data_IF_024632124397
#
_entry.id   IF_024632124397
#
_cell.length_a   1.000
_cell.length_b   1.000
_cell.length_c   1.000
_cell.angle_alpha   90.00
_cell.angle_beta   90.00
_cell.angle_gamma   90.00
#
_symmetry.space_group_name_H-M   'P 1'
#
loop_
_entity.id
_entity.type
_entity.pdbx_description
1 polymer ?
#
# COMPACT_ATOMS: atom_id res chain seq x y z
N UNK A 1 5.79 41.21 34.15
CA UNK A 1 6.56 39.62 33.99
C UNK A 1 5.31 38.89 34.11
N UNK A 2 5.16 38.71 32.76
CA UNK A 2 4.38 37.20 32.43
C UNK A 2 5.40 36.59 31.75
N UNK A 3 6.19 35.25 32.05
CA UNK A 3 6.76 34.28 30.82
C UNK A 3 5.90 33.58 30.28
N UNK A 4 5.57 33.72 29.22
CA UNK A 4 4.23 32.56 28.96
C UNK A 4 5.86 31.30 28.62
N UNK A 5 5.40 30.17 29.10
CA UNK A 5 5.90 28.85 29.03
C UNK A 5 5.14 28.15 27.60
N UNK A 6 6.61 28.25 26.91
CA UNK A 6 5.74 27.23 25.52
C UNK A 6 6.07 26.20 26.16
N UNK A 7 5.29 25.27 25.63
CA UNK A 7 5.16 23.72 25.75
C UNK A 7 5.93 23.48 24.95
N UNK A 8 6.86 22.51 25.08
CA UNK A 8 8.02 21.81 24.17
C UNK A 8 6.58 20.66 23.64
N UNK A 9 6.92 20.48 22.52
CA UNK A 9 6.09 19.09 22.09
C UNK A 9 7.03 17.81 22.23
N UNK A 10 6.37 17.06 23.08
CA UNK A 10 6.63 15.91 23.34
C UNK A 10 6.80 14.95 22.26
N UNK A 11 8.05 13.96 22.72
CA UNK A 11 8.40 12.77 22.01
C UNK A 11 7.40 12.66 21.01
N UNK A 12 7.87 12.80 19.73
CA UNK A 12 6.48 12.07 18.72
C UNK A 12 7.17 10.83 18.95
N UNK A 13 5.69 9.61 18.74
CA UNK A 13 5.62 8.91 18.71
C UNK A 13 6.66 7.89 17.41
N UNK A 14 7.43 7.16 17.83
CA UNK A 14 8.35 6.75 16.68
C UNK A 14 7.35 5.97 15.40
N UNK A 15 7.71 6.74 14.26
CA UNK A 15 6.84 6.31 12.70
C UNK A 15 7.45 4.57 12.70
N UNK A 16 6.34 4.28 12.30
CA UNK A 16 6.51 3.19 11.51
C UNK A 16 7.37 2.94 10.25
N UNK A 17 8.07 2.20 9.63
CA UNK A 17 9.02 1.70 9.02
C UNK A 17 8.70 0.61 7.91
N UNK A 18 8.67 0.52 6.76
CA UNK A 18 8.85 -0.73 5.64
C UNK A 18 9.70 -1.95 5.87
N UNK A 19 10.55 -1.53 6.97
CA UNK A 19 11.43 -2.72 7.49
C UNK A 19 11.03 -3.42 8.90
N UNK A 20 10.00 -2.35 9.41
CA UNK A 20 8.59 -2.66 10.91
C UNK A 20 7.46 -3.49 9.95
N UNK A 21 7.25 -3.22 9.11
CA UNK A 21 5.83 -3.69 8.52
C UNK A 21 6.18 -5.07 8.02
N UNK A 22 8.09 -5.59 7.47
CA UNK A 22 7.96 -6.46 6.51
C UNK A 22 7.99 -7.34 7.39
N UNK A 23 8.38 -7.12 8.89
CA UNK A 23 8.93 -8.00 10.15
C UNK A 23 7.39 -9.00 10.58
N UNK A 24 6.50 -8.19 10.49
CA UNK A 24 4.90 -8.79 11.29
C UNK A 24 4.50 -10.02 10.28
N UNK A 25 4.01 -10.86 10.92
CA UNK A 25 3.21 -11.95 10.46
C UNK A 25 1.67 -11.33 10.34
N UNK A 26 0.82 -11.99 9.52
CA UNK A 26 0.10 -11.65 8.39
C UNK A 26 -1.22 -11.13 9.58
N UNK A 27 -1.78 -11.95 10.84
CA UNK A 27 -2.45 -11.24 12.13
C UNK A 27 -1.90 -10.51 12.71
N UNK A 28 -0.82 -9.95 12.80
CA UNK A 28 -0.17 -7.79 13.23
C UNK A 28 -0.40 -7.59 12.38
N UNK A 29 -0.24 -7.36 10.56
CA UNK A 29 -0.68 -6.86 9.40
C UNK A 29 -2.00 -6.60 9.51
N UNK A 30 -2.80 -7.41 9.59
CA UNK A 30 -4.07 -7.14 9.49
C UNK A 30 -4.98 -6.55 10.69
N UNK A 31 -4.28 -6.74 11.73
CA UNK A 31 -4.42 -5.77 13.01
C UNK A 31 -4.21 -4.24 13.00
N UNK A 32 -3.10 -4.22 12.52
CA UNK A 32 -3.03 -2.73 12.43
C UNK A 32 -3.37 -1.88 10.85
N UNK A 33 -3.65 -2.62 9.71
CA UNK A 33 -4.80 -2.32 8.68
C UNK A 33 -6.52 -2.07 9.87
N UNK A 34 -6.70 -2.57 10.44
CA UNK A 34 -7.98 -2.39 10.81
C UNK A 34 -7.84 -1.35 11.63
N UNK A 35 -6.54 -0.88 12.09
CA UNK A 35 -6.51 0.75 13.42
C UNK A 35 -6.40 1.58 12.23
N UNK A 36 -5.72 1.28 10.50
CA UNK A 36 -5.66 2.16 9.98
C UNK A 36 -6.79 3.66 9.67
N UNK A 37 -6.12 4.08 9.16
CA UNK A 37 -7.33 5.14 8.52
C UNK A 37 -7.55 5.64 6.92
N UNK A 38 -7.99 6.36 6.82
CA UNK A 38 -7.69 7.27 5.33
C UNK A 38 -7.57 8.83 5.26
N UNK A 39 -6.61 8.85 4.88
CA UNK A 39 -6.29 10.54 4.71
C UNK A 39 -7.04 11.47 3.74
N UNK A 40 -6.48 12.55 3.69
CA UNK A 40 -7.17 12.90 2.40
C UNK A 40 -6.03 12.66 0.80
N UNK A 41 -6.70 12.51 -0.17
CA UNK A 41 -6.39 11.60 -1.20
C UNK A 41 -4.57 11.56 -1.46
N UNK A 42 -4.94 13.21 -1.77
CA UNK A 42 -3.43 14.18 -2.10
C UNK A 42 -2.27 13.39 -1.24
N UNK A 43 -2.24 13.24 0.24
CA UNK A 43 -1.66 12.44 1.31
C UNK A 43 -0.99 11.31 0.03
N UNK A 44 -1.55 10.19 -0.62
CA UNK A 44 -0.75 9.43 -1.39
C UNK A 44 -0.06 9.83 -2.40
N UNK A 45 -0.23 11.18 -3.50
CA UNK A 45 0.00 11.25 -4.08
C UNK A 45 1.46 11.51 -4.68
N UNK A 46 2.34 11.10 -6.32
CA UNK A 46 3.54 11.05 -6.29
C UNK A 46 3.63 9.43 -6.72
N UNK A 47 5.06 8.92 -6.37
CA UNK A 47 5.30 7.63 -6.69
C UNK A 47 5.88 7.16 -5.42
N UNK A 48 4.66 6.68 -4.61
CA UNK A 48 5.43 5.84 -3.07
C UNK A 48 6.19 4.95 -3.63
N UNK A 49 7.52 4.60 -2.62
CA UNK A 49 7.64 2.87 -2.93
C UNK A 49 7.08 1.90 -2.24
N UNK A 50 6.70 0.64 -3.08
CA UNK A 50 6.14 -0.23 -2.37
C UNK A 50 7.08 -1.45 -1.74
N UNK A 51 6.49 -2.51 -0.84
CA UNK A 51 7.23 -3.40 -0.65
C UNK A 51 6.36 -4.64 -0.37
N UNK A 52 6.37 -5.92 -0.80
CA UNK A 52 5.71 -7.02 -0.45
C UNK A 52 5.72 -7.26 0.84
N UNK A 53 4.92 -7.41 1.99
CA UNK A 53 5.05 -8.01 2.93
C UNK A 53 5.22 -9.27 3.41
N UNK A 54 3.90 -10.27 3.44
CA UNK A 54 3.07 -11.11 3.76
C UNK A 54 2.42 -11.90 3.25
N UNK A 55 2.81 -13.31 2.36
CA UNK A 55 1.97 -14.18 1.09
C UNK A 55 1.41 -15.12 1.87
N UNK A 56 -0.19 -15.45 1.62
CA UNK A 56 -0.79 -16.33 1.97
C UNK A 56 -0.05 -17.56 1.55
N UNK A 57 -0.12 -18.47 2.41
CA UNK A 57 0.74 -20.04 2.55
C UNK A 57 2.11 -20.25 2.50
N UNK A 58 2.72 -18.52 2.83
CA UNK A 58 4.31 -18.45 2.15
C UNK A 58 4.69 -18.12 3.98
N UNK A 59 4.13 -17.76 4.98
CA UNK A 59 3.98 -16.97 5.87
C UNK A 59 4.41 -17.61 6.97
N UNK A 60 4.62 -18.91 6.95
CA UNK A 60 4.98 -19.75 7.98
C UNK A 60 6.56 -19.64 8.22
N UNK A 61 7.41 -19.54 9.14
CA UNK A 61 8.89 -19.84 9.30
C UNK A 61 9.29 -21.24 8.76
N UNK A 62 10.19 -21.28 8.35
CA UNK A 62 11.26 -20.39 8.21
C UNK A 62 11.25 -19.99 6.80
N UNK A 63 10.03 -20.31 5.93
CA UNK A 63 9.77 -19.51 4.15
C UNK A 63 9.59 -17.93 4.56
N UNK A 64 8.48 -17.50 5.55
CA UNK A 64 8.62 -16.33 5.72
C UNK A 64 9.65 -16.07 5.45
N UNK A 65 10.74 -16.12 6.20
CA UNK A 65 12.03 -14.71 6.47
C UNK A 65 12.86 -14.72 5.02
N UNK A 66 12.16 -16.04 3.69
CA UNK A 66 12.83 -16.10 2.73
C UNK A 66 11.94 -14.62 1.80
N UNK A 67 11.14 -15.14 1.72
CA UNK A 67 9.98 -14.57 0.64
C UNK A 67 10.43 -12.73 1.81
N UNK A 68 10.60 -12.52 3.15
CA UNK A 68 10.72 -10.96 3.36
C UNK A 68 12.16 -10.64 2.89
N UNK A 69 13.02 -11.39 2.86
CA UNK A 69 14.37 -11.12 2.01
C UNK A 69 14.12 -10.83 0.78
N UNK A 70 13.49 -11.45 0.07
CA UNK A 70 13.68 -11.46 -1.71
C UNK A 70 12.56 -9.79 -2.14
N UNK A 71 10.97 -9.99 -1.01
CA UNK A 71 10.83 -8.70 -1.45
C UNK A 71 11.27 -7.16 -1.16
N UNK A 72 12.25 -7.50 0.06
CA UNK A 72 12.91 -5.82 0.37
C UNK A 72 14.28 -5.92 -0.46
N UNK A 73 14.50 -7.05 -1.57
CA UNK A 73 15.76 -7.06 -2.90
C UNK A 73 15.63 -5.91 -3.26
N UNK A 74 16.38 -4.84 -3.73
CA UNK A 74 16.23 -3.54 -4.40
C UNK A 74 16.00 -4.16 -6.03
N UNK A 75 16.56 -5.21 -6.65
CA UNK A 75 16.32 -6.02 -7.90
C UNK A 75 14.69 -6.59 -7.74
N UNK A 76 13.68 -6.35 -6.87
CA UNK A 76 12.52 -6.66 -6.54
C UNK A 76 11.34 -6.38 -7.86
N UNK A 77 11.20 -7.06 -8.36
CA UNK A 77 10.15 -6.71 -9.71
C UNK A 77 9.20 -5.63 -9.05
N UNK A 78 8.53 -5.74 -7.85
CA UNK A 78 7.80 -4.58 -7.79
C UNK A 78 8.66 -3.36 -7.23
N UNK A 79 8.16 -2.20 -7.95
CA UNK A 79 8.52 -0.97 -7.36
C UNK A 79 7.48 -0.36 -6.41
N UNK A 80 6.22 -0.13 -6.40
CA UNK A 80 5.28 0.22 -5.56
C UNK A 80 4.13 0.55 -6.80
N UNK A 81 3.83 1.96 -6.45
CA UNK A 81 2.38 2.52 -6.87
C UNK A 81 2.66 3.78 -7.39
N UNK A 82 2.06 4.67 -7.85
CA UNK A 82 1.83 5.85 -8.36
C UNK A 82 0.14 6.54 -8.19
N UNK A 83 0.16 7.77 -7.60
CA UNK A 83 -1.36 7.91 -7.58
C UNK A 83 -1.56 9.96 -8.70
N UNK A 84 -2.32 10.14 -8.52
CA UNK A 84 -2.61 11.50 -8.89
C UNK A 84 -4.07 11.71 -8.22
N UNK A 85 -4.79 12.25 -7.05
CA UNK A 85 -5.32 13.02 -6.66
C UNK A 85 -6.80 13.75 -7.54
N UNK A 86 -7.43 13.46 -8.28
CA UNK A 86 -8.51 14.50 -8.98
C UNK A 86 -9.34 15.48 -7.69
N UNK A 87 -9.83 14.70 -6.84
CA UNK A 87 -10.92 15.43 -5.64
C UNK A 87 -10.50 14.87 -4.10
N UNK A 88 -11.06 15.06 -3.46
CA UNK A 88 -11.03 14.30 -1.93
C UNK A 88 -11.46 13.17 -1.80
N UNK A 89 -12.51 12.85 -3.06
CA UNK A 89 -12.99 10.90 -3.08
C UNK A 89 -12.27 10.36 -4.15
N UNK A 90 -11.99 10.71 -5.19
CA UNK A 90 -11.45 10.27 -6.46
C UNK A 90 -10.00 10.50 -6.88
N UNK A 91 -9.57 9.63 -8.03
CA UNK A 91 -8.00 10.00 -8.15
C UNK A 91 -7.67 8.47 -9.15
N UNK A 92 -6.70 8.34 -9.69
CA UNK A 92 -5.78 7.56 -10.60
C UNK A 92 -4.68 7.50 -10.40
N UNK A 93 -3.90 6.02 -11.09
CA UNK A 93 -2.73 5.78 -10.12
C UNK A 93 -2.35 4.66 -11.28
N UNK A 94 -0.83 4.29 -10.90
CA UNK A 94 -0.38 3.26 -11.78
C UNK A 94 0.50 2.71 -10.86
N UNK A 95 -0.11 0.57 -11.09
CA UNK A 95 0.76 -0.02 -10.35
C UNK A 95 2.41 -0.43 -10.99
N UNK A 96 3.33 -0.14 -10.71
CA UNK A 96 4.80 0.21 -11.08
C UNK A 96 5.26 -1.13 -11.29
N UNK A 97 5.54 -2.13 -11.95
CA UNK A 97 6.27 -3.66 -12.13
C UNK A 97 7.12 -3.42 -12.53
N UNK A 98 8.65 -3.58 -12.79
CA UNK A 98 9.96 -4.37 -13.26
C UNK A 98 9.87 -5.53 -13.91
N UNK A 99 9.99 -5.99 -15.05
CA UNK A 99 9.82 -7.44 -14.97
C UNK A 99 10.72 -7.35 -16.70
N UNK A 100 12.03 -7.85 -16.67
CA UNK A 100 12.83 -8.50 -17.43
C UNK A 100 13.52 -7.45 -18.58
N UNK A 101 14.02 -5.88 -17.58
CA UNK A 101 14.17 -4.91 -18.30
C UNK A 101 13.25 -3.73 -18.73
N UNK A 102 11.99 -4.44 -18.92
CA UNK A 102 10.54 -3.57 -19.21
C UNK A 102 9.77 -3.09 -17.86
N UNK A 103 9.48 -1.88 -18.17
CA UNK A 103 8.11 -1.57 -17.29
C UNK A 103 7.13 -1.82 -17.85
N UNK A 104 6.14 -2.80 -16.73
CA UNK A 104 4.92 -2.83 -16.80
C UNK A 104 3.92 -2.12 -15.74
N UNK A 105 2.75 -1.59 -16.48
CA UNK A 105 2.17 -0.45 -15.61
C UNK A 105 0.60 -1.08 -15.98
N UNK A 106 0.19 -1.03 -14.96
CA UNK A 106 -1.50 -1.58 -14.77
C UNK A 106 -2.08 -0.06 -14.48
N UNK A 107 -2.69 0.36 -14.89
CA UNK A 107 -3.85 1.74 -14.57
C UNK A 107 -4.61 1.04 -13.51
N UNK A 108 -5.05 2.24 -12.70
CA UNK A 108 -6.30 2.26 -12.30
C UNK A 108 -6.65 3.40 -11.48
N UNK A 109 -8.15 3.28 -11.11
CA UNK A 109 -8.89 4.15 -10.07
C UNK A 109 -8.68 4.50 -9.07
N UNK A 110 -8.26 5.32 -8.19
CA UNK A 110 -8.84 5.27 -6.81
C UNK A 110 -10.36 6.20 -6.12
N UNK A 111 -10.97 5.04 -5.34
CA UNK A 111 -12.08 5.66 -4.70
C UNK A 111 -11.89 5.51 -3.04
N UNK A 112 -12.81 6.09 -2.55
CA UNK A 112 -12.98 5.77 -0.77
C UNK A 112 -14.53 5.44 -0.76
N UNK A 113 -14.48 3.55 -0.19
CA UNK A 113 -15.48 3.04 0.03
C UNK A 113 -15.41 1.96 1.20
N UNK A 114 -16.07 1.25 1.34
CA UNK A 114 -16.05 0.39 2.83
C UNK A 114 -15.26 -1.43 2.32
N UNK A 115 -14.44 -0.94 3.17
CA UNK A 115 -13.40 -2.39 3.09
C UNK A 115 -13.43 -3.70 3.15
N UNK A 116 -13.34 -4.48 2.44
CA UNK A 116 -14.14 -5.53 2.42
C UNK A 116 -13.24 -6.50 3.38
N UNK A 117 -12.41 -6.02 3.92
CA UNK A 117 -11.45 -6.80 5.30
C UNK A 117 -12.65 -5.97 6.86
N UNK A 118 -12.78 -5.08 7.02
CA UNK A 118 -13.54 -4.85 8.55
C UNK A 118 -14.88 -3.69 7.89
N UNK A 119 -15.32 -3.21 6.86
CA UNK A 119 -16.40 -2.25 6.33
C UNK A 119 -16.44 -1.22 6.78
N UNK A 120 -15.37 -0.51 7.42
CA UNK A 120 -14.48 0.46 7.53
C UNK A 120 -14.04 0.96 6.29
N UNK A 121 -14.29 2.83 6.04
CA UNK A 121 -13.51 3.58 5.14
C UNK A 121 -11.67 2.91 4.35
N UNK A 122 -11.88 2.74 3.20
CA UNK A 122 -10.32 2.26 2.72
C UNK A 122 -10.43 3.18 1.61
N UNK A 123 -9.52 3.17 0.83
CA UNK A 123 -8.90 3.39 -0.36
C UNK A 123 -9.20 2.65 -1.25
N UNK A 124 -9.95 2.66 -2.15
CA UNK A 124 -10.15 1.12 -2.99
C UNK A 124 -9.08 1.66 -4.21
N UNK A 125 -8.42 0.48 -4.67
CA UNK A 125 -7.46 0.56 -6.38
C UNK A 125 -8.58 -0.25 -7.10
N UNK A 126 -9.38 0.43 -8.00
CA UNK A 126 -9.94 -0.11 -9.17
C UNK A 126 -9.45 -0.83 -10.17
N UNK A 127 -8.74 -2.12 -10.35
CA UNK A 127 -7.86 -2.33 -11.30
C UNK A 127 -8.98 -2.85 -12.52
N UNK A 128 -10.49 -2.86 -12.71
CA UNK A 128 -11.64 -3.05 -13.61
C UNK A 128 -11.54 -2.12 -14.81
N UNK A 129 -10.31 -1.99 -15.40
CA UNK A 129 -10.57 -1.13 -16.53
C UNK A 129 -9.74 -2.08 -18.08
N UNK A 130 -10.44 -2.04 -19.02
CA UNK A 130 -10.64 -2.68 -20.01
C UNK A 130 -8.80 -2.84 -20.76
N UNK A 131 -7.95 -1.89 -20.57
CA UNK A 131 -6.21 -1.99 -20.76
C UNK A 131 -5.55 -2.73 -19.93
N UNK A 132 -6.30 -2.97 -19.13
CA UNK A 132 -5.69 -4.30 -17.74
C UNK A 132 -6.00 -5.63 -18.20
N UNK A 133 -5.14 -6.76 -18.28
CA UNK A 133 -4.96 -8.05 -18.41
C UNK A 133 -6.05 -8.66 -17.25
N UNK A 134 -6.80 -9.62 -17.73
CA UNK A 134 -7.84 -10.24 -17.16
C UNK A 134 -7.80 -10.37 -15.49
N UNK A 135 -6.33 -11.08 -15.76
CA UNK A 135 -5.72 -11.22 -14.18
C UNK A 135 -5.73 -10.38 -13.40
N UNK A 136 -5.62 -9.15 -14.01
CA UNK A 136 -4.93 -7.73 -13.19
C UNK A 136 -6.22 -7.34 -12.64
N UNK A 137 -7.17 -7.47 -13.76
CA UNK A 137 -8.70 -7.07 -13.29
C UNK A 137 -9.31 -7.78 -11.85
N UNK A 138 -8.61 -8.99 -11.45
CA UNK A 138 -9.35 -9.87 -10.40
C UNK A 138 -8.56 -9.12 -9.30
N UNK A 139 -7.42 -8.66 -9.47
CA UNK A 139 -6.96 -7.56 -8.09
C UNK A 139 -8.02 -6.54 -7.77
N UNK A 140 -8.44 -7.19 -5.72
CA UNK A 140 -8.78 -6.01 -5.54
C UNK A 140 -7.82 -5.52 -4.95
N UNK A 141 -6.93 -4.45 -4.59
CA UNK A 141 -6.24 -3.69 -3.86
C UNK A 141 -7.22 -2.75 -2.63
N UNK A 142 -6.97 -2.20 -1.39
CA UNK A 142 -7.92 -1.20 -0.74
C UNK A 142 -6.18 -0.99 0.03
N UNK A 143 -6.64 -0.13 0.74
CA UNK A 143 -5.15 0.99 1.70
C UNK A 143 -5.90 1.61 2.50
N UNK A 144 -4.85 1.66 3.75
CA UNK A 144 -5.18 2.96 4.63
C UNK A 144 -3.73 3.00 5.47
N UNK A 145 -3.77 4.73 5.65
CA UNK A 145 -2.56 4.91 6.21
C UNK A 145 -2.54 4.43 7.95
N UNK A 146 -1.20 3.57 7.72
CA UNK A 146 -1.19 2.95 9.26
C UNK A 146 0.08 3.93 10.13
N UNK A 147 0.63 4.60 9.32
CA UNK A 147 1.73 5.81 10.52
C UNK A 147 1.71 6.94 9.54
N UNK A 148 2.01 8.04 9.59
CA UNK A 148 2.05 9.16 8.46
C UNK A 148 3.07 9.03 7.52
N UNK A 149 2.33 9.26 6.09
CA UNK A 149 3.33 8.70 4.98
C UNK A 149 3.40 6.87 4.86
N UNK A 150 2.75 6.15 5.73
CA UNK A 150 3.27 4.94 5.27
C UNK A 150 1.41 4.38 5.08
N UNK A 151 1.19 3.75 4.39
CA UNK A 151 0.38 2.92 3.91
C UNK A 151 0.79 1.55 3.94
N UNK A 152 -0.67 0.73 4.39
CA UNK A 152 -0.71 -1.06 4.26
C UNK A 152 -2.12 -1.13 3.47
N UNK A 153 -1.70 -2.09 2.68
CA UNK A 153 -3.16 -2.82 1.93
C UNK A 153 -3.08 -4.61 1.76
N UNK A 154 -4.11 -4.95 1.39
CA UNK A 154 -4.46 -6.42 1.29
C UNK A 154 -4.37 -6.39 -0.10
N UNK A 155 -3.42 -7.00 -0.51
CA UNK A 155 -3.97 -7.37 -2.36
C UNK A 155 -5.14 -8.50 -2.20
N UNK A 156 -5.96 -8.93 -2.55
CA UNK A 156 -7.15 -9.53 -2.85
C UNK A 156 -7.24 -10.50 -4.08
N UNK A 157 -7.34 -11.54 -4.38
CA UNK A 157 -8.26 -12.21 -5.46
C UNK A 157 -10.03 -11.60 -5.69
N UNK A 158 -10.74 -10.61 -6.19
CA UNK A 158 -12.02 -10.44 -6.89
C UNK A 158 -12.43 -12.09 -6.73
N UNK A 159 -13.29 -12.96 -6.37
CA UNK A 159 -14.28 -13.65 -6.52
C UNK A 159 -16.01 -13.17 -6.60
N UNK A 160 -16.98 -13.82 -6.93
CA UNK A 160 -18.20 -13.00 -7.01
C UNK A 160 -19.07 -12.82 -6.12
N UNK A 161 -18.69 -13.80 -4.64
CA UNK A 161 -19.04 -13.98 -3.40
C UNK A 161 -18.37 -13.38 -2.20
N UNK A 162 -16.89 -13.56 -2.60
CA UNK A 162 -16.11 -13.26 -1.30
C UNK A 162 -14.90 -13.09 -2.38
N UNK A 163 -14.18 -12.68 -1.54
CA UNK A 163 -12.58 -11.88 -1.94
C UNK A 163 -11.34 -12.66 -1.08
N UNK A 164 -10.29 -13.58 -1.84
CA UNK A 164 -9.68 -14.45 -1.36
C UNK A 164 -8.34 -13.55 -0.81
N UNK A 165 -7.58 -13.31 -0.15
CA UNK A 165 -6.79 -12.94 0.50
C UNK A 165 -5.10 -13.89 -0.14
N UNK A 166 -4.55 -12.58 -0.89
CA UNK A 166 -3.31 -13.30 -1.57
C UNK A 166 -2.27 -12.72 -1.11
N UNK A 167 -1.91 -11.45 -0.55
CA UNK A 167 -0.59 -10.60 0.33
C UNK A 167 -1.18 -9.59 0.80
N UNK A 168 -0.09 -8.92 1.84
CA UNK A 168 -0.12 -7.89 2.75
C UNK A 168 1.19 -7.20 1.58
N UNK A 169 0.57 -5.71 1.41
CA UNK A 169 1.89 -4.91 0.73
C UNK A 169 1.82 -3.27 1.64
N UNK A 170 3.14 -2.50 1.63
CA UNK A 170 3.02 -1.30 2.03
C UNK A 170 3.67 -0.33 1.04
N UNK A 171 2.98 0.62 1.16
CA UNK A 171 3.39 1.88 0.17
C UNK A 171 3.88 3.16 1.23
N UNK A 172 5.18 3.86 0.75
CA UNK A 172 6.26 4.81 1.67
C UNK A 172 6.12 5.90 0.73
N UNK A 173 5.02 6.62 0.98
CA UNK A 173 5.08 8.44 0.70
C UNK A 173 6.44 8.83 1.36
N UNK A 174 7.04 8.53 2.20
CA UNK A 174 8.21 9.52 2.23
C UNK A 174 9.66 9.01 1.83
N UNK A 175 9.44 8.30 0.98
CA UNK A 175 10.84 6.99 0.14
C UNK A 175 10.19 7.31 -1.00
N UNK A 176 9.96 8.40 -2.05
CA UNK A 176 9.43 8.72 -3.34
C UNK A 176 10.33 7.95 -4.27
N UNK A 177 10.23 6.67 -4.91
CA UNK A 177 10.91 6.62 -6.45
C UNK A 177 10.50 7.69 -7.17
N UNK A 178 11.81 7.44 -7.93
CA UNK A 178 11.95 8.49 -9.39
C UNK A 178 10.34 7.79 -9.94
N UNK A 179 9.98 8.99 -10.62
CA UNK A 179 9.14 9.25 -11.51
C UNK A 179 9.33 8.71 -12.80
N UNK A 180 8.60 7.29 -12.95
CA UNK A 180 8.68 6.83 -14.47
C UNK A 180 7.18 7.41 -15.26
N UNK A 181 7.68 7.53 -16.36
CA UNK A 181 7.07 7.31 -17.51
C UNK A 181 5.43 8.95 -17.32
N UNK A 182 5.45 9.76 -16.86
CA UNK A 182 5.63 11.06 -17.37
C UNK A 182 5.92 11.35 -19.29
N UNK A 183 5.40 10.52 -20.50
CA UNK A 183 6.31 10.99 -21.56
C UNK A 183 5.23 12.23 -21.87
#
# INVERSE_FOLDING_TARGET
MTTIHATEPGPSAPRLTLDELARRDVPSLDALYRRGKVPALATLDGNPTGRMLAVRGLDREPLAKRVRSLAGASFFPWGGKSFASKDDAHGLGVNRVHLGGSHKLFPFHTTIEASVVDGAPCIRLDYDLAENPWVIRHIHDEVREVSPGLFLGPAMWRGETEHTFVLWFALDTNLPAAPFGWG
#
